data_IF_483641020553
#
_entry.id   IF_483641020553
#
_cell.length_a   1.000
_cell.length_b   1.000
_cell.length_c   1.000
_cell.angle_alpha   90.00
_cell.angle_beta   90.00
_cell.angle_gamma   90.00
#
_symmetry.space_group_name_H-M   'P 1'
#
loop_
_entity.id
_entity.type
_entity.pdbx_description
1 polymer ?
#
# COMPACT_ATOMS: atom_id res chain seq x y z
N UNK A 1 10.74 19.64 19.56
CA UNK A 1 12.02 17.80 19.12
C UNK A 1 11.89 18.23 17.83
N UNK A 2 13.14 17.05 17.69
CA UNK A 2 13.58 16.75 16.31
C UNK A 2 12.87 15.28 16.08
N UNK A 3 12.78 15.34 15.06
CA UNK A 3 12.04 13.83 14.61
C UNK A 3 13.22 13.08 14.30
N UNK A 4 13.17 11.70 14.42
CA UNK A 4 13.90 10.96 14.30
C UNK A 4 13.94 10.21 12.61
N UNK A 5 15.24 9.81 11.63
CA UNK A 5 14.58 9.51 10.08
C UNK A 5 14.21 8.50 10.20
N UNK A 6 13.46 7.08 10.70
CA UNK A 6 12.72 6.66 11.06
C UNK A 6 11.45 7.04 10.54
N UNK A 7 11.34 7.88 11.89
CA UNK A 7 9.78 8.20 12.35
C UNK A 7 9.39 9.33 10.85
N UNK A 8 10.02 10.27 10.52
CA UNK A 8 10.25 11.03 9.42
C UNK A 8 9.91 10.13 8.28
N UNK A 9 10.58 9.02 7.70
CA UNK A 9 10.24 8.29 6.95
C UNK A 9 8.76 7.26 7.00
N UNK A 10 8.72 6.83 8.10
CA UNK A 10 7.41 6.48 8.34
C UNK A 10 6.54 6.80 8.06
N UNK A 11 6.00 8.19 8.83
CA UNK A 11 4.85 9.20 8.90
C UNK A 11 5.29 9.42 7.22
N UNK A 12 5.80 9.99 6.52
CA UNK A 12 5.95 9.77 4.85
C UNK A 12 4.91 8.79 4.21
N UNK A 13 5.74 7.29 4.74
CA UNK A 13 5.20 6.67 3.80
C UNK A 13 3.45 6.22 4.47
N UNK A 14 3.07 6.30 5.79
CA UNK A 14 1.57 6.35 5.67
C UNK A 14 0.47 7.21 4.75
N UNK A 15 1.15 8.31 4.22
CA UNK A 15 0.63 8.87 2.76
C UNK A 15 1.11 8.04 1.36
N UNK A 16 1.74 7.39 1.55
CA UNK A 16 2.16 6.34 0.32
C UNK A 16 1.49 4.94 0.05
N UNK A 17 1.04 4.23 0.80
CA UNK A 17 0.59 3.36 1.47
C UNK A 17 -0.85 3.09 0.94
N UNK A 18 -1.55 2.39 -0.05
CA UNK A 18 -2.64 1.89 0.38
C UNK A 18 -3.47 1.34 1.04
N UNK A 19 -2.75 0.52 2.34
CA UNK A 19 -3.03 0.58 3.69
C UNK A 19 -1.90 0.34 4.58
N UNK A 20 -1.74 1.36 5.17
CA UNK A 20 -0.32 1.19 6.69
C UNK A 20 -1.08 0.26 7.54
N UNK A 21 -2.07 -0.30 7.68
CA UNK A 21 -2.14 -1.38 8.52
C UNK A 21 -2.50 -2.39 8.14
N UNK A 22 -1.60 -3.12 7.14
CA UNK A 22 -1.87 -4.18 6.42
C UNK A 22 -0.52 -4.79 6.50
N UNK A 23 -0.81 -6.04 7.14
CA UNK A 23 0.65 -6.80 7.13
C UNK A 23 1.51 -7.04 6.46
N UNK A 24 1.10 -6.96 4.93
CA UNK A 24 2.17 -6.48 3.96
C UNK A 24 2.04 -5.32 3.73
N UNK A 25 1.90 -4.11 4.41
CA UNK A 25 1.62 -2.49 3.18
C UNK A 25 2.41 -2.44 1.82
N UNK A 26 1.66 -2.08 1.05
CA UNK A 26 1.76 -1.96 -0.52
C UNK A 26 1.84 -0.51 -0.58
N UNK A 27 2.73 0.48 -1.36
CA UNK A 27 2.95 1.61 -2.12
C UNK A 27 1.49 1.73 -3.57
N UNK A 28 0.85 2.55 -2.85
CA UNK A 28 0.05 2.89 -4.36
C UNK A 28 0.45 3.50 -5.13
N UNK A 29 0.24 2.67 -6.73
CA UNK A 29 0.98 2.78 -7.67
C UNK A 29 0.65 4.56 -7.89
N UNK A 30 -0.40 5.06 -8.02
CA UNK A 30 -0.36 6.57 -8.08
C UNK A 30 0.18 7.65 -7.04
N UNK A 31 1.12 6.95 -6.10
CA UNK A 31 1.54 7.60 -5.15
C UNK A 31 3.06 8.15 -5.06
N UNK A 32 3.21 6.98 -6.14
CA UNK A 32 4.82 6.26 -6.49
C UNK A 32 5.57 8.08 -6.53
N UNK A 33 4.82 8.47 -7.84
CA UNK A 33 6.02 9.46 -7.97
C UNK A 33 5.17 11.47 -7.28
N UNK A 34 4.32 10.91 -6.12
CA UNK A 34 3.78 12.02 -5.38
C UNK A 34 4.89 13.31 -5.21
N UNK A 35 4.51 14.57 -5.86
CA UNK A 35 5.59 16.01 -5.26
C UNK A 35 5.84 16.28 -3.95
N UNK A 36 6.44 17.08 -3.64
CA UNK A 36 6.89 17.35 -2.00
C UNK A 36 5.78 18.19 -1.41
N UNK A 37 5.34 19.00 -2.96
CA UNK A 37 3.58 20.36 -2.79
C UNK A 37 2.58 19.17 -1.88
N UNK A 38 2.68 18.11 -2.76
CA UNK A 38 1.53 17.29 -2.59
C UNK A 38 1.64 16.58 -1.29
N UNK A 39 2.28 15.88 -1.24
CA UNK A 39 2.70 15.47 0.47
C UNK A 39 2.35 16.54 1.16
N UNK A 40 3.24 17.67 1.00
CA UNK A 40 2.53 18.52 2.36
C UNK A 40 1.12 19.19 2.26
N UNK A 41 0.59 19.24 1.26
CA UNK A 41 -0.71 19.65 1.48
C UNK A 41 -1.07 18.59 1.64
N UNK A 42 -1.18 17.48 1.57
CA UNK A 42 -2.03 16.22 2.49
C UNK A 42 -1.37 16.12 3.70
N UNK A 43 -0.54 16.51 4.25
CA UNK A 43 -0.26 16.14 6.01
C UNK A 43 -0.37 17.67 5.97
N UNK A 44 -0.85 18.84 5.90
CA UNK A 44 -1.30 20.21 6.21
C UNK A 44 -2.73 20.03 6.31
N UNK A 45 -3.38 19.00 5.50
CA UNK A 45 -4.98 19.21 5.32
C UNK A 45 -5.11 17.83 7.04
N UNK A 46 -4.16 16.92 6.99
CA UNK A 46 -4.31 15.79 8.10
C UNK A 46 -4.55 16.64 9.55
N UNK A 47 -3.37 17.36 9.74
CA UNK A 47 -2.87 18.05 10.80
C UNK A 47 -4.41 19.03 11.07
N UNK A 48 -4.74 19.83 9.86
CA UNK A 48 -5.93 20.82 10.16
C UNK A 48 -7.39 19.95 10.42
N UNK A 49 -7.73 18.80 10.02
CA UNK A 49 -9.14 17.77 10.07
C UNK A 49 -8.90 17.52 11.90
N UNK A 50 -7.60 16.96 11.75
CA UNK A 50 -7.53 16.64 13.64
C UNK A 50 -7.74 17.38 14.46
N UNK A 51 -7.10 18.82 14.43
CA UNK A 51 -7.40 19.69 14.76
C UNK A 51 -8.76 20.38 15.35
N UNK A 52 -9.33 20.36 13.89
CA UNK A 52 -10.79 21.06 13.71
C UNK A 52 -12.09 19.64 14.17
N UNK A 53 -11.53 18.83 14.25
CA UNK A 53 -12.30 17.80 14.90
C UNK A 53 -12.26 17.31 16.35
N UNK A 54 -11.19 17.85 16.76
CA UNK A 54 -10.88 18.33 18.03
C UNK A 54 -10.42 16.19 18.67
N UNK A 55 -10.07 15.68 17.80
CA UNK A 55 -9.72 14.33 17.85
C UNK A 55 -8.44 13.94 18.12
N UNK A 56 -8.35 13.45 19.60
CA UNK A 56 -7.27 13.15 20.62
C UNK A 56 -6.54 12.16 19.99
N UNK A 57 -5.43 12.49 19.00
CA UNK A 57 -4.66 11.97 18.05
C UNK A 57 -3.17 13.11 18.04
N UNK A 58 -1.77 12.09 18.72
CA UNK A 58 -0.16 13.08 18.34
C UNK A 58 -0.02 13.38 17.20
N UNK A 59 -0.18 15.00 17.05
CA UNK A 59 -0.16 15.47 15.42
C UNK A 59 1.49 15.68 15.74
N UNK A 60 2.59 15.64 16.48
CA UNK A 60 3.67 15.96 16.60
C UNK A 60 4.43 15.36 15.99
N UNK A 61 4.24 14.15 15.41
CA UNK A 61 5.31 13.60 14.01
C UNK A 61 5.02 13.73 13.08
N UNK A 62 3.36 14.24 12.64
CA UNK A 62 3.22 14.76 11.56
C UNK A 62 3.74 16.82 11.34
N UNK A 63 3.77 17.50 12.19
CA UNK A 63 4.17 18.73 12.39
C UNK A 63 6.01 18.78 12.17
N UNK A 64 6.54 17.75 13.11
CA UNK A 64 7.64 17.89 12.85
C UNK A 64 8.19 17.26 11.05
N UNK A 65 7.22 16.30 10.82
CA UNK A 65 7.83 15.92 9.41
C UNK A 65 7.44 16.86 7.94
N UNK A 66 5.90 17.71 8.01
CA UNK A 66 6.04 18.53 7.79
C UNK A 66 6.92 20.09 7.32
N UNK A 67 7.47 20.50 8.98
CA UNK A 67 8.60 21.30 8.81
C UNK A 67 9.67 20.53 8.42
N UNK A 68 10.22 19.42 8.51
CA UNK A 68 11.39 18.59 7.77
C UNK A 68 11.58 18.49 6.24
N UNK A 69 10.23 18.44 5.35
CA UNK A 69 10.14 18.25 3.91
C UNK A 69 9.89 20.04 3.93
N UNK A 70 9.55 21.00 4.56
CA UNK A 70 9.93 22.37 4.30
C UNK A 70 10.91 23.19 4.31
N UNK A 71 12.01 22.35 4.89
CA UNK A 71 13.68 22.65 4.98
C UNK A 71 14.47 22.22 4.01
N UNK A 72 13.44 21.07 3.37
CA UNK A 72 14.55 20.98 2.29
C UNK A 72 14.05 21.47 0.95
N UNK A 73 15.21 22.09 0.63
CA UNK A 73 15.53 23.17 -0.74
C UNK A 73 15.51 22.49 -1.59
N UNK A 74 15.82 21.17 -2.10
CA UNK A 74 16.94 21.16 -3.02
C UNK A 74 15.98 19.35 -3.27
N UNK A 75 15.90 19.59 -4.70
CA UNK A 75 14.84 18.62 -5.20
C UNK A 75 15.14 16.76 -4.84
N UNK A 76 16.68 16.52 -5.25
CA UNK A 76 17.36 15.51 -4.98
C UNK A 76 17.47 15.05 -3.85
N UNK A 77 17.08 15.95 -2.32
CA UNK A 77 16.48 15.92 -0.95
C UNK A 77 15.92 15.20 -0.62
N UNK A 78 14.72 15.09 -1.49
CA UNK A 78 13.61 14.53 -1.70
C UNK A 78 13.20 13.39 -2.38
N UNK A 79 13.86 13.28 -3.28
CA UNK A 79 13.76 12.40 -4.38
C UNK A 79 14.63 11.51 -3.39
N UNK A 80 15.77 11.86 -2.64
CA UNK A 80 16.49 10.48 -2.47
C UNK A 80 15.61 9.24 -1.38
N UNK A 81 14.84 10.72 0.07
CA UNK A 81 13.94 10.20 0.82
C UNK A 81 12.65 8.97 0.37
N UNK A 82 12.37 9.81 -0.87
CA UNK A 82 11.21 8.92 -1.61
C UNK A 82 12.02 7.75 -2.16
N UNK A 83 12.86 7.74 -2.58
CA UNK A 83 13.40 6.51 -3.18
C UNK A 83 13.84 5.45 -2.18
N UNK A 84 14.15 5.91 -0.93
CA UNK A 84 14.58 5.13 0.07
C UNK A 84 13.34 4.33 0.94
N UNK A 85 12.00 5.26 1.24
CA UNK A 85 10.93 4.54 1.04
C UNK A 85 10.19 3.70 0.01
N UNK A 86 10.35 3.97 -1.05
CA UNK A 86 9.87 3.33 -1.98
C UNK A 86 10.26 1.68 -2.42
N UNK A 87 11.83 1.47 -2.49
CA UNK A 87 12.47 0.47 -1.93
C UNK A 87 12.13 -0.40 -1.24
N UNK A 88 11.62 0.19 0.19
CA UNK A 88 11.49 -0.54 1.69
C UNK A 88 10.06 -1.13 1.13
N UNK A 89 8.97 -0.49 0.39
CA UNK A 89 7.37 -1.24 0.46
C UNK A 89 7.47 -1.94 -1.02
N UNK A 90 8.31 -2.02 -1.69
CA UNK A 90 8.43 -2.19 -3.43
C UNK A 90 8.84 -4.02 -2.93
N UNK A 91 8.21 -4.56 -3.32
CA UNK A 91 8.99 -6.48 -3.72
C UNK A 91 9.43 -6.08 -4.40
N UNK A 92 10.77 -6.36 -3.99
CA UNK A 92 12.06 -7.01 -4.76
C UNK A 92 11.20 -7.90 -5.75
N UNK A 93 10.77 -7.82 -7.13
CA UNK A 93 10.04 -9.18 -7.79
C UNK A 93 11.65 -10.27 -7.68
N UNK A 94 11.97 -10.95 -6.82
CA UNK A 94 12.78 -12.42 -6.96
C UNK A 94 12.43 -12.74 -8.84
N UNK A 95 13.35 -12.07 -9.55
CA UNK A 95 13.41 -12.22 -10.96
C UNK A 95 13.32 -14.05 -11.27
N UNK A 96 11.76 -13.95 -11.72
CA UNK A 96 11.17 -15.45 -12.10
C UNK A 96 11.97 -15.79 -13.50
N UNK A 97 13.01 -16.96 -13.07
CA UNK A 97 13.51 -17.78 -13.70
C UNK A 97 12.66 -17.60 -15.44
N UNK A 98 13.61 -17.56 -16.15
CA UNK A 98 12.96 -17.76 -17.32
C UNK A 98 11.86 -19.31 -17.50
N UNK A 99 11.01 -19.43 -18.16
CA UNK A 99 10.57 -20.26 -18.40
C UNK A 99 11.20 -20.97 -19.38
N UNK A 100 11.65 -22.40 -18.96
CA UNK A 100 11.89 -22.75 -20.18
C UNK A 100 11.17 -23.58 -21.12
N UNK A 101 11.18 -22.71 -22.14
CA UNK A 101 9.97 -22.75 -23.63
C UNK A 101 10.76 -24.56 -23.67
N UNK A 102 9.88 -25.50 -23.49
CA UNK A 102 10.12 -26.86 -24.22
C UNK A 102 9.79 -26.79 -25.53
N UNK A 103 10.21 -27.17 -26.72
CA UNK A 103 10.17 -26.87 -27.93
C UNK A 103 9.08 -28.04 -28.41
N UNK A 104 8.21 -27.50 -28.45
CA UNK A 104 7.02 -28.35 -28.84
C UNK A 104 7.06 -28.89 -30.46
N UNK A 105 7.60 -30.45 -30.72
CA UNK A 105 7.56 -31.07 -32.25
C UNK A 105 6.10 -31.40 -32.56
N UNK A 106 5.67 -30.46 -33.44
CA UNK A 106 4.95 -30.72 -34.55
C UNK A 106 4.35 -32.29 -34.24
N UNK A 107 3.00 -32.89 -34.01
CA UNK A 107 2.24 -33.78 -35.19
C UNK A 107 1.23 -33.11 -35.41
N UNK A 108 1.30 -32.64 -37.09
CA UNK A 108 -0.33 -32.22 -37.03
C UNK A 108 -1.30 -33.61 -37.40
N UNK A 109 -2.47 -34.14 -37.56
CA UNK A 109 -3.57 -34.30 -38.38
C UNK A 109 -5.05 -34.27 -37.15
N UNK A 110 -5.64 -34.67 -38.58
CA UNK A 110 -6.99 -34.05 -37.90
C UNK A 110 -8.06 -34.69 -37.36
N UNK A 111 -9.28 -33.93 -36.56
CA UNK A 111 -10.40 -34.14 -35.81
C UNK A 111 -11.32 -35.03 -36.74
N UNK A 112 -12.22 -36.12 -35.22
CA UNK A 112 -13.51 -36.61 -35.42
C UNK A 112 -14.38 -36.35 -33.77
N UNK A 113 -15.28 -35.61 -33.79
CA UNK A 113 -15.72 -35.73 -32.64
C UNK A 113 -17.10 -36.24 -32.27
N UNK A 114 -17.04 -37.39 -31.06
CA UNK A 114 -18.13 -37.75 -30.36
C UNK A 114 -17.85 -37.57 -28.49
N UNK A 115 -19.46 -37.88 -28.83
CA UNK A 115 -19.92 -37.51 -27.23
C UNK A 115 -19.46 -38.67 -26.33
N UNK A 116 -20.46 -37.67 -24.90
CA UNK A 116 -20.36 -38.30 -23.41
C UNK A 116 -19.68 -39.61 -22.71
N UNK A 117 -19.19 -39.16 -21.55
CA UNK A 117 -19.65 -40.17 -20.25
C UNK A 117 -18.87 -39.62 -18.89
N UNK A 118 -20.26 -39.33 -18.24
CA UNK A 118 -20.19 -39.71 -16.82
C UNK A 118 -18.55 -39.43 -15.77
N UNK A 119 -18.91 -38.72 -14.42
CA UNK A 119 -18.51 -39.16 -13.16
C UNK A 119 -17.31 -39.98 -12.63
N UNK A 120 -16.58 -39.14 -11.73
CA UNK A 120 -16.63 -39.56 -10.01
C UNK A 120 -15.49 -38.51 -9.24
N UNK A 121 -16.02 -37.66 -8.53
CA UNK A 121 -15.31 -37.75 -6.93
C UNK A 121 -13.96 -37.46 -7.06
N UNK A 122 -13.50 -36.99 -5.46
CA UNK A 122 -13.60 -36.43 -3.99
C UNK A 122 -12.72 -35.47 -3.82
N UNK A 123 -13.09 -34.63 -4.08
CA UNK A 123 -13.43 -34.33 -2.24
C UNK A 123 -11.64 -34.25 -1.41
N UNK A 124 -11.99 -33.22 -0.18
CA UNK A 124 -10.88 -33.11 0.51
C UNK A 124 -9.85 -32.03 0.61
N UNK A 125 -10.06 -31.30 1.39
CA UNK A 125 -10.28 -30.67 3.28
C UNK A 125 -10.21 -29.09 3.35
N UNK A 126 -11.21 -28.67 4.49
CA UNK A 126 -10.94 -27.50 4.75
C UNK A 126 -10.42 -27.59 6.13
N UNK A 127 -10.12 -26.05 6.40
CA UNK A 127 -9.60 -25.72 7.98
C UNK A 127 -8.56 -25.74 8.43
N UNK A 128 -8.09 -24.60 9.10
CA UNK A 128 -7.20 -24.31 9.91
C UNK A 128 -8.31 -22.86 10.35
N UNK A 129 -9.17 -22.26 11.36
CA UNK A 129 -9.37 -22.08 12.31
C UNK A 129 -8.45 -21.04 13.31
N UNK A 130 -8.19 -19.38 13.09
CA UNK A 130 -9.02 -19.15 14.35
C UNK A 130 -7.64 -18.83 15.62
N UNK A 131 -6.78 -17.87 15.41
CA UNK A 131 -6.82 -17.05 16.96
C UNK A 131 -7.11 -15.63 16.96
N UNK A 132 -8.01 -15.65 17.73
CA UNK A 132 -7.91 -14.10 18.27
C UNK A 132 -6.84 -13.43 18.75
N UNK A 133 -6.48 -11.92 18.57
CA UNK A 133 -5.80 -10.87 19.38
C UNK A 133 -6.88 -9.53 18.96
N UNK A 134 -7.61 -9.75 20.11
CA UNK A 134 -8.32 -8.22 20.81
C UNK A 134 -7.26 -7.29 21.33
N UNK A 135 -7.28 -6.29 20.11
CA UNK A 135 -6.42 -5.15 20.82
C UNK A 135 -6.15 -4.19 19.93
N UNK A 136 -6.70 -3.18 19.61
CA UNK A 136 -6.54 -1.55 18.79
C UNK A 136 -7.81 -1.73 17.75
N UNK A 137 -8.95 -1.54 18.13
CA UNK A 137 -10.16 -0.93 16.99
C UNK A 137 -10.02 0.55 17.24
N UNK A 138 -9.57 1.34 17.18
CA UNK A 138 -9.40 2.73 17.31
C UNK A 138 -8.51 3.21 16.44
N UNK A 139 -7.16 2.78 15.92
CA UNK A 139 -6.70 3.04 15.14
C UNK A 139 -6.84 3.07 13.50
N UNK A 140 -7.41 1.45 13.51
CA UNK A 140 -7.87 1.11 12.01
C UNK A 140 -9.06 1.75 11.47
N UNK A 141 -9.82 2.22 12.14
CA UNK A 141 -11.32 3.11 12.30
C UNK A 141 -10.68 4.78 12.15
N UNK A 142 -9.95 5.26 12.41
CA UNK A 142 -9.20 6.24 11.87
C UNK A 142 -9.13 6.39 10.73
N UNK A 143 -8.06 5.36 10.46
CA UNK A 143 -7.48 5.19 9.30
C UNK A 143 -8.59 4.91 8.18
N UNK A 144 -9.20 4.22 8.36
CA UNK A 144 -10.28 4.27 7.34
C UNK A 144 -11.64 5.29 7.19
N UNK A 145 -11.82 5.96 8.42
CA UNK A 145 -12.34 7.33 8.38
C UNK A 145 -11.53 8.48 7.55
N UNK A 146 -9.94 8.98 7.85
CA UNK A 146 -9.35 9.10 6.62
C UNK A 146 -9.04 8.97 4.74
N UNK A 147 -9.44 7.99 5.06
CA UNK A 147 -8.97 6.88 3.77
C UNK A 147 -10.76 7.83 2.90
N UNK A 148 -11.48 7.48 3.73
CA UNK A 148 -13.39 7.68 3.29
C UNK A 148 -13.05 9.04 2.47
N UNK A 149 -12.38 10.05 3.92
CA UNK A 149 -12.46 11.57 3.74
C UNK A 149 -11.06 11.90 2.42
N UNK A 150 -10.04 11.51 2.48
CA UNK A 150 -9.19 12.12 1.68
C UNK A 150 -9.05 11.16 0.40
N UNK A 151 -9.66 9.93 0.13
CA UNK A 151 -9.58 9.38 -1.50
C UNK A 151 -11.09 8.47 -1.90
N UNK A 152 -11.75 9.08 -1.10
CA UNK A 152 -13.58 8.75 -1.65
C UNK A 152 -13.83 10.32 -1.75
N UNK A 153 -14.02 10.15 -3.42
CA UNK A 153 -14.66 10.61 -4.17
C UNK A 153 -14.11 10.41 -5.99
N UNK A 154 -14.51 9.55 -6.88
CA UNK A 154 -14.15 8.81 -7.32
C UNK A 154 -15.15 8.07 -8.20
N UNK A 155 -16.38 8.00 -7.82
CA UNK A 155 -17.57 7.33 -8.61
C UNK A 155 -18.98 8.13 -8.20
N UNK A 156 -18.81 8.83 -9.02
CA UNK A 156 -20.74 8.63 -9.35
C UNK A 156 -20.48 10.25 -10.20
N UNK A 157 -20.57 10.00 -11.29
CA UNK A 157 -21.12 10.82 -12.58
C UNK A 157 -20.92 9.39 -14.14
#
# INVERSE_FOLDING_TARGET
>A
MTISNEEFQFTIAQFLLIDPTAQTPRVHPKRMDMSKGQLLKRIDTLIREVEEQEIEFDLTPYKETAKQLRKMKKREEYEEVMSEILLAYTPQRKARKPKQFLPEKNTINPIVPVKNLAKSSEDLSAKKEKMQVKQEETSSHFFQKLKRNFFGNAQEK
#
